data_IF_140696212357
#
_entry.id   IF_140696212357
#
_cell.length_a   1.000
_cell.length_b   1.000
_cell.length_c   1.000
_cell.angle_alpha   90.00
_cell.angle_beta   90.00
_cell.angle_gamma   90.00
#
_symmetry.space_group_name_H-M   'P 1'
#
loop_
_entity.id
_entity.type
_entity.pdbx_description
1 polymer ?
#
# COMPACT_ATOMS: atom_id res chain seq x y z
N UNK A 1 -38.61 -63.97 -23.73
CA UNK A 1 -37.34 -64.59 -23.25
C UNK A 1 -36.03 -64.15 -23.89
N UNK A 2 -35.57 -63.62 -22.44
CA UNK A 2 -33.74 -62.89 -22.64
C UNK A 2 -33.24 -63.33 -23.60
N UNK A 3 -32.59 -62.13 -23.83
CA UNK A 3 -31.04 -62.46 -24.27
C UNK A 3 -30.22 -60.92 -25.28
N UNK A 4 -29.83 -60.29 -24.54
CA UNK A 4 -28.02 -59.73 -24.42
C UNK A 4 -27.75 -59.35 -25.45
N UNK A 5 -26.88 -58.42 -25.88
CA UNK A 5 -25.97 -57.85 -25.44
C UNK A 5 -25.71 -56.49 -26.42
N UNK A 6 -24.74 -55.54 -25.63
CA UNK A 6 -23.50 -54.74 -26.18
C UNK A 6 -23.67 -53.89 -27.59
N UNK A 7 -23.76 -52.51 -27.04
CA UNK A 7 -22.95 -51.53 -27.70
C UNK A 7 -22.95 -49.76 -27.03
N UNK A 8 -21.98 -49.39 -26.31
CA UNK A 8 -21.79 -48.46 -26.38
C UNK A 8 -22.39 -46.88 -26.74
N UNK A 9 -22.89 -45.78 -25.76
CA UNK A 9 -22.55 -44.39 -26.08
C UNK A 9 -22.20 -43.94 -24.76
N UNK A 10 -21.23 -43.10 -24.94
CA UNK A 10 -20.08 -42.45 -24.19
C UNK A 10 -20.53 -41.34 -24.18
N UNK A 11 -21.31 -40.82 -22.69
CA UNK A 11 -21.07 -39.05 -22.41
C UNK A 11 -20.70 -38.34 -21.37
N UNK A 12 -19.40 -38.30 -21.88
CA UNK A 12 -18.42 -37.20 -20.65
C UNK A 12 -19.70 -36.16 -20.32
N UNK A 13 -19.83 -35.79 -19.32
CA UNK A 13 -20.46 -34.69 -18.25
C UNK A 13 -18.85 -34.35 -17.87
N UNK A 14 -18.04 -33.29 -18.69
CA UNK A 14 -17.34 -32.38 -18.34
C UNK A 14 -17.70 -30.92 -17.74
N UNK A 15 -17.06 -31.08 -16.18
CA UNK A 15 -17.68 -30.61 -15.31
C UNK A 15 -17.25 -28.53 -15.78
N UNK A 16 -18.10 -27.87 -15.67
CA UNK A 16 -17.86 -26.27 -14.97
C UNK A 16 -18.04 -26.62 -13.33
N UNK A 17 -17.00 -27.04 -12.64
CA UNK A 17 -16.66 -25.99 -11.38
C UNK A 17 -16.50 -24.52 -11.26
N UNK A 18 -17.40 -23.67 -11.64
CA UNK A 18 -17.30 -22.67 -11.33
C UNK A 18 -16.71 -21.94 -10.14
N UNK A 19 -15.49 -22.13 -10.32
CA UNK A 19 -14.51 -21.43 -9.12
C UNK A 19 -14.84 -19.71 -9.11
N UNK A 20 -15.86 -19.55 -7.86
CA UNK A 20 -16.42 -17.81 -8.45
C UNK A 20 -14.99 -17.49 -7.60
N UNK A 21 -14.95 -16.37 -8.50
CA UNK A 21 -13.51 -15.37 -7.92
C UNK A 21 -14.39 -14.53 -6.53
N UNK A 22 -13.91 -15.21 -5.39
CA UNK A 22 -14.12 -14.36 -4.09
C UNK A 22 -13.62 -12.74 -4.17
N UNK A 23 -14.64 -12.37 -5.15
CA UNK A 23 -14.79 -10.74 -4.78
C UNK A 23 -14.61 -10.43 -3.19
N UNK A 24 -13.04 -9.86 -2.64
CA UNK A 24 -13.32 -8.82 -1.72
C UNK A 24 -13.93 -7.36 -1.81
N UNK A 25 -15.32 -7.68 -1.92
CA UNK A 25 -16.36 -6.56 -1.82
C UNK A 25 -15.90 -6.21 -0.26
N UNK A 26 -15.07 -5.44 0.54
CA UNK A 26 -15.41 -4.95 1.44
C UNK A 26 -16.38 -3.60 1.55
N UNK A 27 -17.41 -3.94 1.84
CA UNK A 27 -18.22 -2.39 1.42
C UNK A 27 -17.44 -1.10 2.41
N UNK A 28 -16.90 -0.40 2.11
CA UNK A 28 -16.15 1.08 3.13
C UNK A 28 -17.41 1.69 3.93
N UNK A 29 -16.78 1.25 5.45
CA UNK A 29 -17.45 1.83 6.30
C UNK A 29 -18.29 2.97 6.45
N UNK A 30 -18.83 3.39 6.96
CA UNK A 30 -19.55 4.74 6.59
C UNK A 30 -18.52 5.49 7.75
N UNK A 31 -18.32 6.60 7.45
CA UNK A 31 -17.66 7.94 7.95
C UNK A 31 -17.93 8.00 9.48
N UNK A 32 -18.85 7.88 10.27
CA UNK A 32 -19.60 8.02 11.59
C UNK A 32 -18.74 7.28 12.35
N UNK A 33 -18.08 5.70 12.23
CA UNK A 33 -17.11 4.86 12.85
C UNK A 33 -16.08 4.44 12.32
N UNK A 34 -14.98 5.42 12.02
CA UNK A 34 -14.04 5.74 11.28
C UNK A 34 -12.77 5.65 12.97
N UNK A 35 -12.18 4.80 12.78
CA UNK A 35 -11.29 4.32 13.73
C UNK A 35 -10.29 5.13 13.32
N UNK A 36 -9.80 6.18 13.97
CA UNK A 36 -8.76 7.45 13.79
C UNK A 36 -7.43 6.21 14.07
N UNK A 37 -7.04 6.33 12.80
CA UNK A 37 -5.71 5.41 12.43
C UNK A 37 -4.67 5.99 13.17
N UNK A 38 -4.76 6.99 13.77
CA UNK A 38 -4.17 7.81 14.79
C UNK A 38 -3.85 7.63 16.57
N UNK A 39 -4.59 6.79 16.34
CA UNK A 39 -5.46 6.93 18.22
C UNK A 39 -5.22 7.81 18.90
N UNK A 40 -4.82 9.54 18.41
CA UNK A 40 -5.00 10.33 18.96
C UNK A 40 -5.99 11.44 18.70
N UNK A 41 -6.50 12.41 19.67
CA UNK A 41 -7.38 13.62 19.25
C UNK A 41 -6.84 14.31 18.51
N UNK A 42 -7.72 14.93 17.31
CA UNK A 42 -7.10 15.50 16.39
C UNK A 42 -6.41 17.17 16.57
N UNK A 43 -6.31 17.66 17.59
CA UNK A 43 -6.06 18.33 18.38
C UNK A 43 -4.46 17.97 18.89
N UNK A 44 -4.15 16.53 19.21
CA UNK A 44 -2.43 16.43 19.54
C UNK A 44 -1.58 15.88 18.24
N UNK A 45 -2.40 15.96 16.66
CA UNK A 45 -1.82 15.71 15.62
C UNK A 45 -1.19 16.70 15.62
N UNK A 46 -1.65 18.01 15.68
CA UNK A 46 -0.77 19.21 15.59
C UNK A 46 0.27 19.48 16.22
N UNK A 47 0.80 18.94 16.78
CA UNK A 47 2.33 19.12 17.38
C UNK A 47 3.04 18.64 16.39
N UNK A 48 4.37 19.35 16.61
CA UNK A 48 5.39 19.52 15.52
C UNK A 48 5.51 17.75 15.28
N UNK A 49 5.91 17.34 16.46
CA UNK A 49 6.25 15.43 16.79
C UNK A 49 5.40 15.06 15.39
N UNK A 50 4.15 15.36 15.65
CA UNK A 50 3.37 14.27 15.44
C UNK A 50 2.79 14.54 13.93
N UNK A 51 3.48 15.86 13.15
CA UNK A 51 3.13 16.37 12.19
C UNK A 51 4.52 15.95 11.02
N UNK A 52 5.58 15.81 11.96
CA UNK A 52 6.24 14.85 11.36
C UNK A 52 6.16 13.27 11.17
N UNK A 53 5.76 12.96 12.22
CA UNK A 53 5.21 11.31 12.00
C UNK A 53 4.00 11.07 10.91
N UNK A 54 3.36 11.95 10.53
CA UNK A 54 2.20 12.09 9.54
C UNK A 54 3.13 12.32 8.48
N UNK A 55 3.81 13.05 7.97
CA UNK A 55 4.61 13.22 7.14
C UNK A 55 5.58 11.86 6.47
N UNK A 56 6.34 11.64 7.23
CA UNK A 56 7.19 9.83 7.35
C UNK A 56 5.78 8.90 6.93
N UNK A 57 5.10 8.46 7.60
CA UNK A 57 3.87 7.59 7.55
C UNK A 57 3.47 7.90 6.31
N UNK A 58 2.73 8.76 5.97
CA UNK A 58 2.27 9.39 4.22
C UNK A 58 3.50 8.82 3.35
N UNK A 59 4.69 9.30 3.81
CA UNK A 59 5.91 8.83 2.44
C UNK A 59 6.21 7.29 2.40
N UNK A 60 6.04 6.97 3.63
CA UNK A 60 6.31 5.46 3.58
C UNK A 60 5.22 4.55 2.70
N UNK A 61 3.85 5.21 3.02
CA UNK A 61 3.03 4.82 2.03
C UNK A 61 2.92 4.58 0.87
N UNK A 62 3.45 6.05 0.41
CA UNK A 62 3.19 6.27 -1.09
C UNK A 62 4.67 5.88 -1.40
N UNK A 63 5.46 5.18 -0.91
CA UNK A 63 6.30 4.12 -1.50
C UNK A 63 6.27 3.03 -1.84
N UNK A 64 5.33 2.72 -0.98
CA UNK A 64 4.67 1.01 -0.88
C UNK A 64 3.35 1.35 -2.44
N UNK A 65 2.80 2.47 -2.41
CA UNK A 65 1.99 2.35 -4.08
C UNK A 65 2.90 2.70 -4.79
N UNK A 66 4.13 3.22 -4.65
CA UNK A 66 4.74 3.02 -5.64
C UNK A 66 5.17 1.64 -6.56
N UNK A 67 5.65 1.08 -5.24
CA UNK A 67 6.16 -0.47 -5.83
C UNK A 67 4.98 -1.48 -6.13
N UNK A 68 4.28 -1.64 -5.30
CA UNK A 68 3.29 -2.08 -5.96
C UNK A 68 2.56 -1.94 -7.14
N UNK A 69 2.76 -0.33 -7.61
CA UNK A 69 2.40 0.01 -9.24
C UNK A 69 3.56 -1.11 -9.41
N UNK A 70 5.26 -0.75 -9.52
CA UNK A 70 5.90 -0.97 -10.45
C UNK A 70 5.66 -3.07 -10.48
N UNK A 71 5.33 -3.51 -9.23
CA UNK A 71 5.09 -4.34 -9.38
C UNK A 71 3.33 -5.20 -10.06
N UNK A 72 3.11 -4.02 -11.10
CA UNK A 72 1.36 -4.58 -11.55
C UNK A 72 0.34 -4.74 -10.24
N UNK A 73 0.67 -4.30 -9.34
CA UNK A 73 -0.73 -5.09 -7.81
C UNK A 73 -1.13 -3.92 -7.94
N UNK A 74 -2.32 -3.45 -8.75
CA UNK A 74 -3.45 -2.69 -8.67
C UNK A 74 -4.01 -2.87 -7.00
N UNK A 75 -4.55 -3.82 -6.47
CA UNK A 75 -4.86 -4.22 -5.51
C UNK A 75 -3.63 -3.57 -3.88
N UNK A 76 -2.68 -3.55 -4.02
CA UNK A 76 -1.71 -3.25 -3.25
C UNK A 76 -1.62 -1.64 -3.85
N UNK A 77 -1.67 -1.10 -4.52
CA UNK A 77 -1.33 0.36 -5.16
C UNK A 77 -2.34 1.17 -4.27
N UNK A 78 -3.61 0.57 -4.52
CA UNK A 78 -5.05 1.14 -4.36
C UNK A 78 -4.87 1.33 -2.17
N UNK A 79 -4.72 0.02 -1.69
CA UNK A 79 -4.17 -0.39 -0.54
C UNK A 79 -3.67 1.28 0.42
N UNK A 80 -2.11 0.89 -0.25
CA UNK A 80 -1.16 2.00 0.24
C UNK A 80 -1.58 3.64 -0.03
N UNK A 81 -2.31 3.79 -1.47
CA UNK A 81 -2.10 5.08 -1.51
C UNK A 81 -3.71 5.52 -0.58
N UNK A 82 -4.44 4.85 0.04
CA UNK A 82 -5.56 5.13 0.69
C UNK A 82 -5.07 5.13 1.81
N UNK A 83 -3.96 4.48 2.26
CA UNK A 83 -3.17 4.59 3.64
C UNK A 83 -2.53 5.68 3.72
N UNK A 84 -1.71 6.03 2.41
CA UNK A 84 -1.51 7.71 2.36
C UNK A 84 -2.25 9.13 2.31
N UNK A 85 -3.20 8.74 1.46
CA UNK A 85 -4.57 9.83 1.66
C UNK A 85 -4.81 10.11 3.37
N UNK A 86 -4.73 8.79 4.35
CA UNK A 86 -5.27 9.05 5.49
C UNK A 86 -4.51 9.76 6.43
N UNK A 87 -3.15 9.70 6.04
CA UNK A 87 -1.82 10.20 6.75
C UNK A 87 -2.31 11.71 6.04
N UNK A 88 -2.50 11.98 4.97
CA UNK A 88 -2.78 13.49 4.51
C UNK A 88 -3.60 14.50 5.13
N UNK A 89 -4.84 13.65 5.54
CA UNK A 89 -5.82 14.29 6.38
C UNK A 89 -5.64 15.08 7.56
N UNK A 90 -4.65 14.42 8.33
CA UNK A 90 -4.18 15.52 9.65
C UNK A 90 -2.86 15.70 9.27
N UNK A 91 -2.27 16.19 8.25
CA UNK A 91 -1.27 16.15 7.98
C UNK A 91 -1.33 18.07 7.67
N UNK A 92 -0.39 18.87 7.98
CA UNK A 92 -0.37 20.55 7.65
C UNK A 92 0.50 21.06 7.16
N UNK A 93 1.31 20.07 6.54
CA UNK A 93 2.59 19.95 5.52
C UNK A 93 1.70 20.57 4.35
N UNK A 94 1.96 21.69 3.34
CA UNK A 94 1.70 22.29 2.18
C UNK A 94 2.07 21.13 1.11
N UNK A 95 1.72 21.10 -0.25
CA UNK A 95 1.58 20.00 -1.20
C UNK A 95 3.08 20.04 -1.63
N UNK A 96 3.61 21.26 -1.65
CA UNK A 96 4.97 21.26 -2.22
C UNK A 96 6.25 20.37 -1.52
N UNK A 97 5.87 20.08 0.01
CA UNK A 97 6.34 18.59 0.78
C UNK A 97 6.39 17.77 0.43
N UNK A 98 4.86 17.45 0.10
CA UNK A 98 4.84 16.07 -0.47
C UNK A 98 4.92 15.72 -2.00
N UNK A 99 5.18 16.48 -2.98
CA UNK A 99 5.57 17.05 -4.27
C UNK A 99 7.07 16.50 -3.88
N UNK A 100 7.75 16.98 -2.82
CA UNK A 100 9.13 16.71 -2.79
C UNK A 100 9.56 15.22 -1.88
N UNK A 101 8.95 15.07 -1.49
CA UNK A 101 9.10 13.57 -0.94
C UNK A 101 8.76 12.54 -2.20
N UNK A 102 7.60 12.73 -2.92
CA UNK A 102 7.64 11.96 -4.00
C UNK A 102 8.77 11.80 -4.70
N UNK A 103 9.19 12.82 -4.93
CA UNK A 103 10.59 12.84 -5.80
C UNK A 103 11.43 12.37 -5.48
N UNK A 104 12.01 12.39 -3.66
CA UNK A 104 12.66 11.61 -3.02
C UNK A 104 12.28 10.28 -2.94
N UNK A 105 11.03 9.52 -3.27
CA UNK A 105 10.75 8.40 -3.54
C UNK A 105 11.12 7.34 -4.47
N UNK A 106 10.96 8.37 -5.96
CA UNK A 106 11.37 8.07 -6.68
C UNK A 106 12.98 7.44 -6.83
N UNK A 107 13.94 8.74 -6.26
CA UNK A 107 15.31 8.76 -6.61
C UNK A 107 15.47 7.31 -5.42
N UNK A 108 15.13 7.71 -4.33
CA UNK A 108 15.59 5.73 -3.65
C UNK A 108 15.11 4.82 -4.23
N UNK A 109 14.21 4.09 -4.66
CA UNK A 109 14.07 2.79 -5.18
C UNK A 109 14.43 3.15 -6.66
N UNK A 110 14.65 4.21 -7.49
CA UNK A 110 15.79 3.90 -8.21
C UNK A 110 17.37 4.05 -8.69
N UNK A 111 17.89 4.19 -7.30
CA UNK A 111 19.29 4.81 -6.68
C UNK A 111 19.66 3.43 -5.85
N UNK A 112 18.74 2.87 -4.42
CA UNK A 112 19.00 2.39 -3.87
C UNK A 112 18.94 0.66 -3.94
N UNK A 113 20.14 0.39 -3.61
CA UNK A 113 20.13 -1.23 -4.49
C UNK A 113 20.48 -1.98 -2.84
N UNK A 114 19.43 -3.23 -3.20
CA UNK A 114 19.69 -3.90 -1.72
C UNK A 114 20.13 -5.26 -2.26
N UNK A 115 20.52 -6.31 -1.38
CA UNK A 115 20.61 -7.68 -1.05
C UNK A 115 21.07 -7.83 0.03
N UNK A 116 21.05 -9.34 0.24
CA UNK A 116 20.79 -10.73 1.63
C UNK A 116 20.75 -11.72 0.86
N UNK A 117 21.02 -12.73 1.65
CA UNK A 117 21.32 -13.93 1.35
C UNK A 117 20.13 -14.87 1.34
N UNK A 118 18.54 -15.04 1.19
CA UNK A 118 17.45 -15.25 0.82
C UNK A 118 17.16 -15.11 -0.59
N UNK A 119 18.15 -14.03 -1.18
CA UNK A 119 17.80 -13.70 -3.06
C UNK A 119 16.41 -13.39 -3.54
N UNK A 120 16.32 -12.36 -2.29
CA UNK A 120 14.96 -11.40 -3.06
C UNK A 120 15.18 -10.10 -3.55
N UNK A 121 14.33 -9.11 -4.12
CA UNK A 121 14.64 -8.13 -4.70
C UNK A 121 14.87 -6.92 -3.51
N UNK A 122 14.38 -7.35 -2.26
CA UNK A 122 14.47 -6.46 -1.13
C UNK A 122 13.26 -4.87 -1.45
N UNK A 123 13.08 -4.61 -2.57
CA UNK A 123 12.02 -3.42 -2.94
C UNK A 123 11.92 -2.93 -1.41
N UNK A 124 10.96 -3.40 -0.65
CA UNK A 124 10.52 -3.17 0.46
C UNK A 124 11.50 -2.32 1.18
N UNK A 125 12.47 -2.67 1.38
CA UNK A 125 13.98 -2.54 2.09
C UNK A 125 14.14 -0.92 1.78
N UNK A 126 14.14 -0.57 0.55
CA UNK A 126 14.50 0.89 0.22
C UNK A 126 13.52 1.56 0.81
N UNK A 127 12.18 1.53 0.88
CA UNK A 127 11.29 2.18 1.35
C UNK A 127 11.36 2.42 2.82
N UNK A 128 11.80 1.55 3.99
CA UNK A 128 12.32 1.62 4.76
C UNK A 128 13.10 2.89 5.38
N UNK A 129 14.61 2.18 4.43
CA UNK A 129 15.54 3.25 4.52
C UNK A 129 15.61 4.30 4.13
N UNK A 130 14.36 4.72 3.35
CA UNK A 130 14.07 6.06 3.12
C UNK A 130 12.96 6.51 4.07
N UNK A 131 12.67 6.35 5.23
CA UNK A 131 11.53 6.12 6.60
C UNK A 131 12.80 6.56 7.67
N UNK A 132 13.70 5.93 7.45
CA UNK A 132 14.76 6.10 8.30
C UNK A 132 15.99 7.07 7.84
N UNK A 133 15.36 7.64 6.65
CA UNK A 133 17.10 8.36 5.98
C UNK A 133 17.08 10.08 6.65
N UNK A 134 18.04 10.36 6.58
CA UNK A 134 18.32 12.60 6.81
C UNK A 134 17.73 12.76 5.92
N UNK A 135 17.41 12.62 4.45
CA UNK A 135 16.62 13.49 3.66
C UNK A 135 15.22 13.63 3.60
N UNK A 136 15.00 12.79 3.95
CA UNK A 136 13.16 12.75 4.45
C UNK A 136 13.42 13.47 5.92
N UNK A 137 14.06 13.38 6.73
CA UNK A 137 14.33 14.30 8.02
C UNK A 137 14.21 15.31 8.10
N UNK A 138 14.99 16.05 6.97
CA UNK A 138 15.72 17.27 6.62
C UNK A 138 14.46 17.80 5.58
N UNK A 139 13.72 17.07 4.63
CA UNK A 139 12.54 17.73 4.30
C UNK A 139 11.24 17.72 5.43
N UNK A 140 11.27 16.86 6.49
CA UNK A 140 10.35 17.23 7.29
C UNK A 140 10.41 18.60 8.09
N UNK A 141 11.76 18.62 8.62
CA UNK A 141 12.47 20.20 9.37
C UNK A 141 12.25 21.19 8.30
N UNK A 142 12.46 20.70 7.30
CA UNK A 142 11.96 22.47 6.05
C UNK A 142 10.37 22.73 6.10
N UNK A 143 9.59 21.63 6.21
CA UNK A 143 8.24 22.21 5.46
C UNK A 143 7.73 22.00 6.73
N UNK A 144 7.96 21.35 8.29
CA UNK A 144 7.23 21.46 9.79
C UNK A 144 7.70 22.36 10.48
N UNK A 145 6.90 23.54 11.06
CA UNK A 145 7.74 24.81 11.51
C UNK A 145 7.26 24.00 13.13
N UNK A 146 8.52 24.55 14.27
CA UNK A 146 8.93 23.66 15.35
C UNK A 146 7.99 24.90 16.17
#
# INVERSE_FOLDING_TARGET
MNSRRFFAAMLCTIGFMTGGAAQATDAAKPAGELQSFTQLPQQALKSYDNQVKLFKYWALARCGATLSKQAGSAALEEDWSNTAAAYLEYSTVPLEANEAAQALIEKFLKSTTRSGSTGGSYESMKCIDLFNSRELDALAAQYIKK
#
